data_IF_908717276664
#
_entry.id   IF_908717276664
#
_cell.length_a   1.000
_cell.length_b   1.000
_cell.length_c   1.000
_cell.angle_alpha   90.00
_cell.angle_beta   90.00
_cell.angle_gamma   90.00
#
_symmetry.space_group_name_H-M   'P 1'
#
loop_
_entity.id
_entity.type
_entity.pdbx_description
1 polymer ?
#
# COMPACT_ATOMS: atom_id res chain seq x y z
N UNK A 1 -0.02 13.96 0.34
CA UNK A 1 1.42 13.45 -0.14
C UNK A 1 1.19 12.18 -1.29
N UNK A 2 2.12 12.57 -2.10
CA UNK A 2 1.89 11.60 -2.90
C UNK A 2 2.64 9.86 -2.85
N UNK A 3 2.56 9.05 -3.24
CA UNK A 3 3.16 8.03 -2.54
C UNK A 3 2.82 7.01 -3.88
N UNK A 4 3.68 6.47 -4.34
CA UNK A 4 3.80 5.01 -5.58
C UNK A 4 3.68 3.80 -4.88
N UNK A 5 3.41 3.69 -4.81
CA UNK A 5 3.07 1.89 -4.43
C UNK A 5 2.79 0.46 -5.22
N UNK A 6 4.09 -0.27 -5.00
CA UNK A 6 4.79 -1.29 -5.82
C UNK A 6 3.72 -2.91 -5.40
N UNK A 7 3.13 -3.36 -6.19
CA UNK A 7 2.52 -5.10 -5.98
C UNK A 7 3.33 -5.99 -6.54
N UNK A 8 3.54 -6.95 -5.63
CA UNK A 8 4.13 -8.29 -6.01
C UNK A 8 3.44 -9.61 -5.92
N UNK A 9 3.87 -10.39 -6.94
CA UNK A 9 2.95 -11.85 -6.86
C UNK A 9 1.51 -11.41 -7.31
N UNK A 10 0.50 -11.98 -5.84
CA UNK A 10 -0.68 -12.36 -5.62
C UNK A 10 -1.52 -11.04 -5.45
N UNK A 11 -0.41 -9.82 -5.20
CA UNK A 11 -0.98 -8.41 -4.74
C UNK A 11 -1.29 -7.85 -6.12
N UNK A 12 -0.22 -8.09 -6.91
CA UNK A 12 -0.55 -7.70 -8.25
C UNK A 12 -1.85 -7.99 -9.30
N UNK A 13 -1.96 -9.72 -8.92
CA UNK A 13 -2.49 -9.90 -9.53
C UNK A 13 -4.44 -9.68 -8.92
N UNK A 14 -4.48 -9.62 -7.77
CA UNK A 14 -5.65 -8.82 -6.85
C UNK A 14 -6.07 -7.36 -7.30
N UNK A 15 -4.94 -6.43 -7.26
CA UNK A 15 -5.19 -5.35 -7.65
C UNK A 15 -5.30 -5.01 -9.10
N UNK A 16 -4.87 -5.80 -9.90
CA UNK A 16 -5.21 -5.92 -11.60
C UNK A 16 -3.82 -4.60 -12.00
N UNK A 17 -2.48 -4.09 -11.19
CA UNK A 17 -1.97 -3.28 -11.35
C UNK A 17 -0.70 -3.48 -10.75
N UNK A 18 0.41 -3.44 -11.58
CA UNK A 18 2.02 -3.54 -10.76
C UNK A 18 2.12 -2.28 -9.91
N UNK A 19 1.71 -1.32 -10.20
CA UNK A 19 1.77 -0.32 -9.28
C UNK A 19 0.93 0.54 -9.60
N UNK A 20 0.62 1.39 -8.49
CA UNK A 20 -0.43 2.48 -8.11
C UNK A 20 -0.07 3.95 -7.85
N UNK A 21 0.29 5.25 -8.49
CA UNK A 21 -0.24 6.44 -7.16
C UNK A 21 -1.29 6.86 -6.56
N UNK A 22 -1.33 7.41 -5.10
CA UNK A 22 -2.27 7.33 -4.37
C UNK A 22 -1.48 8.81 -3.68
N UNK A 23 -2.62 9.68 -3.87
CA UNK A 23 -2.63 10.56 -3.14
C UNK A 23 -3.22 10.47 -1.09
N UNK A 24 -2.32 10.84 -0.48
CA UNK A 24 -3.02 10.59 1.00
C UNK A 24 -2.21 12.00 2.00
N UNK A 25 -3.34 12.10 2.84
CA UNK A 25 -2.55 13.41 4.24
C UNK A 25 -1.48 12.84 4.34
N UNK A 26 -0.76 14.21 4.66
CA UNK A 26 0.02 14.18 5.38
C UNK A 26 0.59 13.56 6.49
N UNK A 27 1.76 12.71 6.39
CA UNK A 27 1.89 11.67 8.06
C UNK A 27 0.82 10.71 7.78
N UNK A 28 0.52 10.87 6.95
CA UNK A 28 -0.30 9.16 7.17
C UNK A 28 0.56 8.08 7.27
N UNK A 29 -0.29 7.14 8.40
CA UNK A 29 0.58 5.89 8.37
C UNK A 29 -0.07 4.47 6.94
N UNK A 30 1.26 4.10 7.17
CA UNK A 30 0.82 2.61 6.42
C UNK A 30 0.11 1.46 6.47
N UNK A 31 -0.86 1.60 7.16
CA UNK A 31 -2.68 1.36 7.66
C UNK A 31 -3.39 2.02 7.13
N UNK A 32 -3.24 3.43 6.96
CA UNK A 32 -3.85 4.29 5.99
C UNK A 32 -4.40 3.96 4.56
N UNK A 33 -2.88 3.89 4.25
CA UNK A 33 -2.66 3.66 2.43
C UNK A 33 -3.52 1.52 2.22
N UNK A 34 -3.39 0.96 3.31
CA UNK A 34 -4.14 -0.47 3.38
C UNK A 34 -5.39 -0.52 3.13
N UNK A 35 -6.16 0.70 4.20
CA UNK A 35 -6.99 0.67 4.22
C UNK A 35 -8.24 1.20 2.59
N UNK A 36 -7.10 2.29 2.19
CA UNK A 36 -7.48 3.06 0.59
C UNK A 36 -6.98 1.86 0.00
N UNK A 37 -5.81 0.83 -0.35
CA UNK A 37 -6.34 0.12 -1.39
C UNK A 37 -7.53 -0.98 -1.13
N UNK A 38 -7.55 -1.03 -0.11
CA UNK A 38 -8.78 -2.34 0.25
C UNK A 38 -9.99 -1.78 0.30
N UNK A 39 -10.40 -0.40 0.45
CA UNK A 39 -11.71 0.24 -0.36
C UNK A 39 -11.40 0.48 -2.15
N UNK A 40 -10.53 0.88 -2.61
CA UNK A 40 -10.76 0.86 -3.90
C UNK A 40 -10.69 -0.86 -4.86
N UNK A 41 -9.61 -1.56 -4.23
CA UNK A 41 -9.56 -2.73 -4.46
C UNK A 41 -10.27 -4.05 -3.64
N UNK A 42 -11.33 -4.31 -3.16
CA UNK A 42 -11.77 -4.50 -2.56
C UNK A 42 -11.41 -6.56 -2.13
N UNK A 43 -11.04 -7.14 -3.32
CA UNK A 43 -10.24 -8.42 -4.08
C UNK A 43 -8.90 -8.53 -2.74
N UNK A 44 -8.13 -7.11 -2.80
CA UNK A 44 -6.73 -6.94 -2.04
C UNK A 44 -6.82 -7.70 -0.50
N UNK A 45 -8.47 -7.54 0.05
CA UNK A 45 -8.35 -8.40 1.15
C UNK A 45 -8.35 -9.99 1.19
N UNK A 46 -8.54 -10.87 -0.32
CA UNK A 46 -8.26 -12.02 -0.57
C UNK A 46 -6.70 -12.42 0.08
N UNK A 47 -5.88 -11.44 -0.07
CA UNK A 47 -4.43 -12.04 0.59
C UNK A 47 -4.57 -12.42 2.39
N UNK A 48 -3.91 -14.06 2.04
CA UNK A 48 -3.91 -14.09 3.28
C UNK A 48 -3.22 -13.72 4.42
N UNK A 49 -1.39 -12.88 3.68
CA UNK A 49 -0.54 -12.15 4.61
C UNK A 49 0.03 -10.97 3.57
N UNK A 50 0.64 -10.20 4.01
CA UNK A 50 1.64 -9.23 2.83
C UNK A 50 2.55 -8.42 4.27
N UNK A 51 3.56 -8.74 3.64
CA UNK A 51 4.94 -7.31 4.43
C UNK A 51 4.69 -5.91 3.06
N UNK A 52 5.04 -4.69 4.26
CA UNK A 52 4.97 -3.74 3.47
C UNK A 52 6.51 -3.56 3.74
N UNK A 53 6.76 -2.82 2.65
CA UNK A 53 8.38 -1.50 2.62
C UNK A 53 7.71 -0.46 1.87
N UNK A 54 8.88 0.48 2.87
CA UNK A 54 8.69 1.96 3.16
C UNK A 54 9.89 2.54 2.97
N UNK A 55 10.05 2.79 1.13
CA UNK A 55 12.16 2.89 1.06
C UNK A 55 13.20 1.87 1.06
N UNK A 56 12.20 0.56 0.78
CA UNK A 56 13.12 -0.39 0.79
C UNK A 56 13.88 -1.40 2.55
N UNK A 57 12.74 -0.31 2.99
CA UNK A 57 12.89 -0.95 4.29
C UNK A 57 11.80 -1.35 4.84
N UNK A 58 11.33 -2.37 5.83
CA UNK A 58 10.68 -3.31 6.27
C UNK A 58 9.65 -2.16 7.28
N UNK A 59 8.34 -2.13 7.05
CA UNK A 59 7.68 -0.89 7.84
C UNK A 59 6.59 -1.85 8.27
N UNK A 60 5.92 -1.59 9.63
CA UNK A 60 4.48 -1.91 10.25
C UNK A 60 3.78 -0.93 9.85
N UNK A 61 2.37 -1.54 10.45
CA UNK A 61 1.46 -0.40 10.00
C UNK A 61 1.21 1.11 10.64
N UNK A 62 2.19 1.30 12.11
CA UNK A 62 2.34 2.49 12.80
C UNK A 62 3.27 3.71 12.20
N UNK A 63 3.98 2.94 10.92
CA UNK A 63 5.34 3.86 10.21
C UNK A 63 4.79 4.58 9.30
N UNK A 64 5.12 5.76 9.36
CA UNK A 64 4.63 7.59 8.82
C UNK A 64 5.49 7.16 7.60
N UNK A 65 4.50 7.64 6.52
CA UNK A 65 4.93 7.77 5.17
C UNK A 65 5.19 9.25 4.41
N UNK A 66 6.10 9.30 3.92
CA UNK A 66 7.05 10.56 3.70
C UNK A 66 6.13 10.72 2.00
N UNK A 67 6.73 11.78 1.02
CA UNK A 67 6.11 11.87 0.12
C UNK A 67 7.21 10.93 -0.85
N UNK A 68 7.06 10.05 -1.68
CA UNK A 68 8.23 9.30 -2.63
C UNK A 68 6.85 9.00 -4.20
#
# INVERSE_FOLDING_TARGET
>A
MKVKVLFFALGRELVGAEELEMTLPEGAKAAMLIERINEQYPRFRELPSYMIAVNMVFADSGTVLTSG
#
